data_IF_026154937536
#
_entry.id   IF_026154937536
#
_cell.length_a   1.000
_cell.length_b   1.000
_cell.length_c   1.000
_cell.angle_alpha   90.00
_cell.angle_beta   90.00
_cell.angle_gamma   90.00
#
_symmetry.space_group_name_H-M   'P 1'
#
loop_
_entity.id
_entity.type
_entity.pdbx_description
1 polymer ?
#
# COMPACT_ATOMS: atom_id res chain seq x y z
N UNK A 1 -11.00 -43.60 26.42
CA UNK A 1 -10.94 -42.72 27.42
C UNK A 1 -9.63 -42.01 27.55
N UNK A 2 -9.20 -42.04 26.41
CA UNK A 2 -7.82 -41.38 26.39
C UNK A 2 -8.03 -39.94 26.27
N UNK A 3 -9.08 -39.69 25.12
CA UNK A 3 -9.47 -38.42 24.58
C UNK A 3 -10.06 -37.74 25.97
N UNK A 4 -9.85 -37.80 27.02
CA UNK A 4 -10.52 -36.71 28.03
C UNK A 4 -8.78 -36.17 28.86
N UNK A 5 -7.87 -36.65 27.86
CA UNK A 5 -6.88 -35.39 28.61
C UNK A 5 -5.87 -35.06 27.50
N UNK A 6 -6.67 -34.75 26.30
CA UNK A 6 -6.00 -33.86 25.46
C UNK A 6 -6.08 -32.19 25.86
N UNK A 7 -7.14 -31.92 26.57
CA UNK A 7 -7.52 -30.72 26.97
C UNK A 7 -6.30 -30.07 27.92
N UNK A 8 -5.50 -31.26 29.01
CA UNK A 8 -4.77 -31.24 29.59
C UNK A 8 -3.10 -30.36 28.77
N UNK A 9 -2.99 -30.89 27.70
CA UNK A 9 -1.74 -30.30 27.12
C UNK A 9 -2.17 -29.12 26.53
N UNK A 10 -2.71 -28.49 26.21
CA UNK A 10 -3.58 -27.60 25.78
C UNK A 10 -3.49 -25.56 27.10
N UNK A 11 -3.19 -26.35 28.00
CA UNK A 11 -2.62 -25.27 29.17
C UNK A 11 -1.29 -24.20 28.84
N UNK A 12 -1.42 -22.99 28.75
CA UNK A 12 -0.07 -22.26 29.12
C UNK A 12 0.63 -21.90 29.95
N UNK A 13 2.07 -22.44 29.64
CA UNK A 13 3.14 -22.67 30.96
C UNK A 13 3.16 -21.44 31.10
N UNK A 14 3.86 -21.06 29.75
CA UNK A 14 4.74 -19.14 30.09
C UNK A 14 3.62 -18.38 29.98
N UNK A 15 2.86 -18.43 31.11
CA UNK A 15 2.40 -16.97 31.41
C UNK A 15 2.56 -16.41 32.37
N UNK A 16 3.04 -14.80 32.40
CA UNK A 16 3.25 -13.89 33.54
C UNK A 16 2.00 -13.76 34.11
N UNK A 17 0.76 -13.58 33.58
CA UNK A 17 -0.32 -13.18 34.29
C UNK A 17 -1.39 -14.08 34.10
N UNK A 18 -2.10 -15.23 35.06
CA UNK A 18 -3.11 -15.73 35.13
C UNK A 18 -4.35 -15.36 35.04
N UNK A 19 -4.57 -14.14 35.49
CA UNK A 19 -6.31 -13.98 35.90
C UNK A 19 -6.38 -12.43 35.13
N UNK A 20 -7.48 -11.90 34.39
CA UNK A 20 -7.54 -10.92 33.70
C UNK A 20 -7.30 -9.63 34.47
N UNK A 21 -7.68 -9.94 35.75
CA UNK A 21 -7.91 -8.42 37.06
C UNK A 21 -6.05 -8.38 36.94
N UNK A 22 -4.94 -8.93 36.66
CA UNK A 22 -3.80 -8.57 36.80
C UNK A 22 -3.02 -8.59 35.30
N UNK A 23 -4.29 -9.06 33.91
CA UNK A 23 -3.50 -8.38 33.20
C UNK A 23 -4.06 -6.81 32.69
N UNK A 24 -5.33 -6.24 33.44
CA UNK A 24 -5.48 -5.27 33.40
C UNK A 24 -4.85 -4.23 33.95
N UNK A 25 -4.62 -4.23 35.46
CA UNK A 25 -4.13 -4.02 36.16
C UNK A 25 -2.66 -3.56 36.65
N UNK A 26 -2.04 -4.92 36.10
CA UNK A 26 -0.59 -4.93 36.34
C UNK A 26 0.13 -4.38 34.63
N UNK A 27 -0.22 -4.84 33.73
CA UNK A 27 0.28 -4.37 32.48
C UNK A 27 -0.97 -3.66 31.62
N UNK A 28 -1.48 -3.18 32.08
CA UNK A 28 -2.62 -1.42 31.68
C UNK A 28 -3.14 -1.86 30.30
N UNK A 29 -3.99 -3.82 30.18
CA UNK A 29 -4.29 -4.34 29.36
C UNK A 29 -6.19 -3.32 29.14
N UNK A 30 -6.31 -3.05 28.33
CA UNK A 30 -7.77 -1.38 28.12
C UNK A 30 -8.70 -2.77 26.85
N UNK A 31 -9.37 -3.35 28.17
CA UNK A 31 -10.96 -3.81 27.67
C UNK A 31 -11.34 -2.80 26.69
N UNK A 32 -11.50 -3.50 25.51
CA UNK A 32 -12.75 -2.45 24.74
C UNK A 32 -14.32 -2.65 24.71
N UNK A 33 -14.92 -2.09 24.64
CA UNK A 33 -16.48 -2.00 25.07
C UNK A 33 -17.29 -2.92 23.96
N UNK A 34 -16.90 -3.12 22.89
CA UNK A 34 -17.19 -3.86 22.15
C UNK A 34 -17.10 -5.45 22.74
N UNK A 35 -16.12 -5.62 23.38
CA UNK A 35 -15.66 -7.10 23.88
C UNK A 35 -16.07 -7.39 25.10
N UNK A 36 -16.83 -6.68 25.61
CA UNK A 36 -17.38 -6.74 27.39
C UNK A 36 -18.05 -7.88 27.47
N UNK A 37 -18.64 -8.68 26.53
CA UNK A 37 -19.49 -9.90 26.56
C UNK A 37 -18.47 -11.21 26.96
N UNK A 38 -17.22 -11.22 26.30
CA UNK A 38 -16.11 -12.05 26.57
C UNK A 38 -15.76 -12.06 27.96
N UNK A 39 -15.58 -11.24 28.56
CA UNK A 39 -15.41 -10.77 29.80
C UNK A 39 -15.85 -10.86 31.10
N UNK A 40 -17.63 -11.15 30.88
CA UNK A 40 -18.37 -11.46 31.73
C UNK A 40 -18.23 -12.37 32.48
N UNK A 41 -18.08 -12.47 33.93
CA UNK A 41 -18.08 -14.00 35.01
C UNK A 41 -16.79 -14.55 34.74
N UNK A 42 -15.97 -13.90 33.66
CA UNK A 42 -14.51 -14.71 33.42
C UNK A 42 -13.07 -14.09 34.09
N UNK A 43 -12.50 -15.05 34.68
CA UNK A 43 -11.22 -14.84 35.91
C UNK A 43 -10.10 -14.99 35.21
N UNK A 44 -10.29 -16.16 34.38
CA UNK A 44 -9.17 -16.63 33.57
C UNK A 44 -8.76 -15.78 32.57
N UNK A 45 -7.55 -15.22 32.15
CA UNK A 45 -7.28 -15.30 30.83
C UNK A 45 -7.18 -15.92 29.81
N UNK A 46 -6.80 -17.31 30.10
CA UNK A 46 -6.74 -18.03 29.03
C UNK A 46 -7.61 -18.56 28.32
N UNK A 47 -8.67 -18.43 29.10
CA UNK A 47 -10.11 -18.86 28.90
C UNK A 47 -10.77 -17.96 28.06
N UNK A 48 -10.65 -16.59 28.27
CA UNK A 48 -11.06 -16.07 27.49
C UNK A 48 -9.96 -15.37 26.06
N UNK A 49 -9.05 -15.86 25.63
CA UNK A 49 -7.84 -16.34 24.76
C UNK A 49 -8.48 -17.13 23.90
N UNK A 50 -9.44 -18.57 24.36
CA UNK A 50 -10.07 -19.49 23.51
C UNK A 50 -11.04 -18.95 23.18
N UNK A 51 -12.14 -18.45 24.17
CA UNK A 51 -13.37 -18.05 23.51
C UNK A 51 -13.26 -16.61 22.23
N UNK A 52 -11.99 -16.05 21.84
CA UNK A 52 -11.59 -15.43 21.39
C UNK A 52 -11.57 -15.65 19.67
N UNK A 53 -10.31 -17.12 20.08
CA UNK A 53 -10.47 -18.23 18.99
C UNK A 53 -11.80 -18.65 18.17
N UNK A 54 -12.21 -18.72 19.38
CA UNK A 54 -13.74 -20.14 18.72
C UNK A 54 -14.70 -18.73 17.97
N UNK A 55 -14.73 -17.82 18.36
CA UNK A 55 -15.27 -17.02 17.85
C UNK A 55 -14.47 -16.02 16.42
N UNK A 56 -13.50 -16.82 16.21
CA UNK A 56 -12.78 -16.28 15.22
C UNK A 56 -12.20 -14.76 15.03
N UNK A 57 -11.98 -14.29 16.48
CA UNK A 57 -11.60 -12.85 16.79
C UNK A 57 -10.48 -13.09 16.94
N UNK A 58 -9.32 -13.48 15.76
CA UNK A 58 -7.64 -14.07 16.20
C UNK A 58 -6.67 -13.00 16.33
N UNK A 59 -6.75 -11.56 15.64
CA UNK A 59 -6.53 -10.30 16.39
C UNK A 59 -6.29 -10.27 17.90
N UNK A 60 -7.78 -10.13 18.38
CA UNK A 60 -8.13 -9.83 19.84
C UNK A 60 -7.36 -10.91 20.74
N UNK A 61 -7.69 -12.21 20.49
CA UNK A 61 -7.16 -12.89 20.65
C UNK A 61 -4.85 -12.92 20.88
N UNK A 62 -4.56 -12.55 19.85
CA UNK A 62 -2.88 -12.56 20.27
C UNK A 62 -2.89 -11.04 20.38
N UNK A 63 -3.65 -10.27 20.71
CA UNK A 63 -3.65 -9.06 21.96
C UNK A 63 -3.41 -9.32 22.84
N UNK A 64 -4.73 -9.90 23.63
CA UNK A 64 -4.76 -10.35 24.95
C UNK A 64 -2.92 -11.73 25.32
N UNK A 65 -3.11 -12.27 24.62
CA UNK A 65 -2.48 -13.32 24.68
C UNK A 65 -0.85 -12.24 24.74
N UNK A 66 -0.39 -11.29 24.26
CA UNK A 66 0.63 -10.78 24.37
C UNK A 66 1.05 -10.32 25.27
N UNK A 67 -0.08 -9.70 26.38
CA UNK A 67 -0.23 -8.97 27.60
C UNK A 67 -0.10 -10.22 28.97
N UNK A 68 -0.50 -11.20 28.36
CA UNK A 68 -0.40 -12.28 30.00
C UNK A 68 1.03 -13.42 29.68
N UNK A 69 1.27 -13.16 28.24
CA UNK A 69 2.59 -14.08 28.10
C UNK A 69 3.57 -13.61 29.16
N UNK A 70 4.60 -14.17 29.21
CA UNK A 70 6.19 -14.21 29.98
C UNK A 70 6.84 -13.56 28.33
N UNK A 71 7.56 -12.07 28.87
CA UNK A 71 8.01 -11.44 27.93
C UNK A 71 9.29 -11.67 27.12
N UNK A 72 9.41 -13.01 27.71
CA UNK A 72 10.96 -13.86 26.69
C UNK A 72 10.21 -14.23 25.80
N UNK A 73 9.32 -15.32 26.15
CA UNK A 73 7.85 -16.08 25.12
C UNK A 73 7.49 -14.77 24.77
N UNK A 74 6.61 -14.07 24.64
CA UNK A 74 5.99 -13.11 23.80
C UNK A 74 7.02 -12.34 22.69
N UNK A 75 8.80 -12.09 23.33
CA UNK A 75 9.71 -12.02 22.08
C UNK A 75 9.86 -12.90 20.88
N UNK A 76 10.53 -14.06 21.64
CA UNK A 76 10.34 -15.48 20.82
C UNK A 76 9.13 -15.63 19.91
N UNK A 77 7.70 -15.79 20.51
CA UNK A 77 6.91 -15.83 19.63
C UNK A 77 6.03 -14.67 18.54
N UNK A 78 6.64 -13.55 18.56
CA UNK A 78 6.97 -12.24 17.36
C UNK A 78 8.00 -12.73 16.49
N UNK A 79 9.43 -13.08 17.11
CA UNK A 79 10.29 -13.87 16.12
C UNK A 79 10.20 -14.81 15.56
N UNK A 80 9.05 -16.23 15.79
CA UNK A 80 8.28 -16.99 15.19
C UNK A 80 7.64 -16.61 13.95
N UNK A 81 6.45 -15.25 14.30
CA UNK A 81 6.00 -14.81 13.32
C UNK A 81 6.98 -13.80 12.14
N UNK A 82 7.55 -13.21 12.20
CA UNK A 82 8.39 -12.79 11.61
C UNK A 82 9.42 -13.82 11.09
N UNK A 83 9.46 -15.00 11.22
CA UNK A 83 10.17 -15.94 10.28
C UNK A 83 9.06 -16.37 9.36
N UNK A 84 8.48 -16.56 9.77
CA UNK A 84 6.98 -17.22 8.73
C UNK A 84 6.47 -16.09 8.17
N UNK A 85 6.55 -14.72 7.94
CA UNK A 85 6.74 -13.69 6.92
C UNK A 85 8.00 -13.92 5.92
N UNK A 86 8.48 -14.04 6.55
CA UNK A 86 10.40 -13.81 5.88
C UNK A 86 9.82 -15.08 4.64
N UNK A 87 9.47 -16.39 5.10
CA UNK A 87 8.94 -17.57 4.45
C UNK A 87 8.00 -16.63 3.30
N UNK A 88 7.37 -16.31 3.52
CA UNK A 88 5.89 -16.41 2.92
C UNK A 88 6.52 -15.22 1.45
N UNK A 89 7.45 -13.98 2.15
CA UNK A 89 8.44 -13.13 1.29
C UNK A 89 9.24 -13.57 -0.19
N UNK A 90 9.38 -14.47 0.39
CA UNK A 90 10.71 -15.51 -0.09
C UNK A 90 9.74 -16.10 -1.49
N UNK A 91 8.23 -16.82 -1.19
CA UNK A 91 7.07 -16.89 -1.84
C UNK A 91 6.63 -16.36 -3.19
N UNK A 92 6.47 -15.16 -2.39
CA UNK A 92 5.99 -13.61 -3.00
C UNK A 92 6.37 -12.75 -2.63
N UNK A 93 7.09 -11.84 -3.40
CA UNK A 93 8.02 -10.58 -3.01
C UNK A 93 7.26 -9.66 -2.77
N UNK A 94 7.44 -8.61 -1.79
CA UNK A 94 6.58 -7.96 -2.02
C UNK A 94 7.10 -6.87 -3.15
N UNK A 95 5.78 -6.41 -3.69
CA UNK A 95 6.10 -5.51 -5.55
C UNK A 95 6.45 -4.07 -4.41
N UNK A 96 7.12 -3.46 -4.49
CA UNK A 96 7.51 -2.45 -4.59
C UNK A 96 6.93 -0.92 -5.43
N UNK A 97 6.29 -0.29 -4.38
CA UNK A 97 5.46 0.53 -5.75
C UNK A 97 6.12 1.39 -6.16
N UNK A 98 6.22 1.28 -7.94
CA UNK A 98 7.00 2.25 -8.80
C UNK A 98 6.77 3.53 -8.92
N UNK A 99 7.85 4.47 -7.97
CA UNK A 99 7.53 5.48 -8.07
C UNK A 99 7.21 6.19 -8.95
N UNK A 100 7.49 5.99 -10.29
CA UNK A 100 7.72 6.14 -11.59
C UNK A 100 6.20 6.38 -11.99
N UNK A 101 5.10 4.98 -11.91
CA UNK A 101 3.89 4.62 -12.13
C UNK A 101 3.56 5.96 -11.88
N UNK A 102 3.78 6.65 -10.99
CA UNK A 102 2.89 8.36 -10.46
C UNK A 102 3.22 8.86 -11.70
N UNK A 103 4.22 9.31 -12.05
CA UNK A 103 4.22 9.98 -13.50
C UNK A 103 3.50 9.53 -14.69
N UNK A 104 3.48 8.08 -14.56
CA UNK A 104 3.04 7.45 -15.71
C UNK A 104 1.58 7.42 -16.82
N UNK A 105 0.66 7.13 -15.34
CA UNK A 105 -1.06 7.03 -16.06
C UNK A 105 -1.22 8.55 -15.13
N UNK A 106 -1.58 9.48 -15.92
CA UNK A 106 -2.72 10.55 -15.90
C UNK A 106 -3.93 10.22 -17.31
N UNK A 107 -4.33 9.00 -17.39
CA UNK A 107 -5.81 9.65 -18.32
C UNK A 107 -6.91 9.99 -16.77
N UNK A 108 -7.37 11.46 -17.19
CA UNK A 108 -8.07 12.21 -16.16
C UNK A 108 -9.27 10.61 -16.70
N UNK A 109 -10.01 10.08 -16.50
CA UNK A 109 -11.28 9.73 -16.91
C UNK A 109 -12.64 10.19 -16.70
N UNK A 110 -12.33 10.62 -17.85
CA UNK A 110 -14.01 11.52 -18.15
C UNK A 110 -14.89 10.82 -16.92
N UNK A 111 -15.42 11.94 -16.56
CA UNK A 111 -16.54 11.70 -15.73
C UNK A 111 -17.44 10.36 -16.22
N UNK A 112 -18.26 10.34 -15.10
CA UNK A 112 -19.92 9.43 -16.67
C UNK A 112 -20.54 10.16 -17.09
N UNK A 113 -21.39 11.22 -16.45
CA UNK A 113 -21.39 12.06 -16.74
C UNK A 113 -21.68 12.91 -18.04
N UNK A 114 -20.34 12.90 -18.32
CA UNK A 114 -19.16 13.29 -19.44
C UNK A 114 -19.35 12.43 -20.56
N UNK A 115 -19.15 11.16 -20.16
CA UNK A 115 -19.37 9.42 -20.74
C UNK A 115 -20.86 9.44 -21.79
N UNK A 116 -21.95 10.85 -22.20
CA UNK A 116 -22.99 10.33 -22.97
C UNK A 116 -23.04 10.15 -24.30
N UNK A 117 -22.97 9.12 -24.34
CA UNK A 117 -22.89 8.70 -25.27
C UNK A 117 -24.01 10.05 -26.80
N UNK A 118 -23.62 10.45 -27.90
CA UNK A 118 -25.05 11.21 -28.40
C UNK A 118 -25.99 10.16 -28.69
N UNK A 119 -27.22 10.89 -28.36
CA UNK A 119 -28.45 9.64 -28.69
C UNK A 119 -28.53 9.58 -29.58
N UNK A 120 -27.97 8.00 -29.92
CA UNK A 120 -28.42 7.30 -31.21
C UNK A 120 -30.02 8.22 -32.09
N UNK A 121 -29.67 8.00 -33.43
CA UNK A 121 -31.25 8.83 -34.02
C UNK A 121 -31.69 7.84 -33.58
N UNK A 122 -33.01 7.72 -33.09
CA UNK A 122 -34.09 6.72 -32.85
C UNK A 122 -35.17 7.37 -33.99
N UNK A 123 -35.34 6.22 -34.82
CA UNK A 123 -36.12 6.09 -36.34
C UNK A 123 -37.50 6.64 -36.48
N UNK A 124 -38.02 5.81 -35.01
CA UNK A 124 -39.40 5.96 -34.67
C UNK A 124 -39.74 7.99 -34.38
N UNK A 125 -38.89 8.23 -33.56
CA UNK A 125 -39.25 9.98 -33.08
C UNK A 125 -38.66 10.94 -34.89
N UNK A 126 -37.89 10.18 -35.34
CA UNK A 126 -37.60 10.80 -36.79
C UNK A 126 -38.87 10.87 -37.30
N UNK A 127 -39.19 9.70 -37.57
CA UNK A 127 -40.70 9.24 -38.42
C UNK A 127 -41.70 10.35 -37.73
N UNK A 128 -42.30 10.03 -36.71
CA UNK A 128 -43.16 10.88 -35.84
C UNK A 128 -43.08 12.47 -35.80
N UNK A 129 -41.96 13.03 -36.13
CA UNK A 129 -41.52 14.30 -36.43
C UNK A 129 -41.60 14.45 -37.78
N UNK A 130 -41.48 13.61 -38.52
CA UNK A 130 -42.11 14.06 -40.14
C UNK A 130 -43.44 13.88 -40.13
N UNK A 131 -44.15 12.34 -39.81
CA UNK A 131 -45.45 12.48 -39.44
C UNK A 131 -46.15 14.13 -39.07
N UNK A 132 -45.62 14.75 -38.17
CA UNK A 132 -45.99 15.51 -37.36
C UNK A 132 -46.15 17.19 -38.14
N UNK A 133 -45.31 16.95 -39.08
CA UNK A 133 -45.10 18.33 -39.85
C UNK A 133 -45.88 17.69 -41.06
N UNK A 134 -45.81 16.44 -41.20
CA UNK A 134 -46.62 16.22 -42.33
C UNK A 134 -48.12 16.89 -42.49
N UNK A 135 -48.50 16.65 -41.16
CA UNK A 135 -49.88 16.81 -40.63
C UNK A 135 -50.06 18.57 -40.43
N UNK A 136 -49.32 19.15 -40.01
CA UNK A 136 -48.82 20.70 -39.60
C UNK A 136 -49.42 21.34 -41.63
N UNK A 137 -48.78 20.66 -42.11
CA UNK A 137 -48.86 21.30 -43.43
C UNK A 137 -49.90 20.84 -44.30
N UNK A 138 -50.26 19.84 -43.80
CA UNK A 138 -51.84 19.78 -44.21
C UNK A 138 -53.11 19.78 -43.85
N UNK A 139 -52.85 20.45 -42.30
CA UNK A 139 -53.68 21.65 -41.48
C UNK A 139 -53.70 22.98 -42.27
N UNK A 140 -52.54 23.45 -42.49
CA UNK A 140 -51.70 24.77 -42.67
C UNK A 140 -52.17 24.91 -44.04
N UNK A 141 -52.38 24.01 -45.45
CA UNK A 141 -53.39 24.23 -46.69
C UNK A 141 -55.00 23.87 -46.45
N UNK A 142 -55.45 23.27 -45.36
CA UNK A 142 -56.41 23.22 -44.83
C UNK A 142 -56.94 24.73 -45.22
N UNK A 143 -56.51 24.80 -43.72
CA UNK A 143 -56.85 25.96 -43.03
C UNK A 143 -57.13 27.28 -44.56
N UNK A 144 -55.89 27.06 -45.39
CA UNK A 144 -55.21 28.32 -46.52
C UNK A 144 -56.81 28.09 -47.62
N UNK A 145 -57.33 27.22 -47.85
CA UNK A 145 -58.32 26.62 -48.87
C UNK A 145 -59.63 27.28 -48.28
N UNK A 146 -59.57 27.80 -46.59
CA UNK A 146 -60.91 28.20 -46.39
C UNK A 146 -61.02 29.76 -45.91
N UNK A 147 -59.77 30.41 -45.91
CA UNK A 147 -59.52 31.34 -45.91
C UNK A 147 -59.85 32.17 -47.07
N UNK A 148 -60.12 33.91 -46.82
CA UNK A 148 -60.47 34.68 -48.02
C UNK A 148 -59.90 34.81 -48.73
N UNK A 149 -59.61 35.00 -49.99
CA UNK A 149 -58.33 35.49 -51.10
C UNK A 149 -57.87 36.99 -50.79
N UNK A 150 -58.56 37.54 -50.43
CA UNK A 150 -57.65 39.22 -49.94
C UNK A 150 -57.21 39.23 -48.70
N UNK A 151 -57.87 38.79 -47.74
CA UNK A 151 -57.18 38.30 -46.67
C UNK A 151 -55.77 37.58 -46.46
N UNK A 152 -55.64 36.72 -47.37
CA UNK A 152 -54.54 35.99 -47.47
C UNK A 152 -53.91 36.49 -48.23
N UNK A 153 -53.78 37.44 -49.27
CA UNK A 153 -52.99 38.53 -50.03
C UNK A 153 -52.13 39.30 -49.44
N UNK A 154 -53.10 39.98 -47.95
CA UNK A 154 -52.86 40.79 -47.41
C UNK A 154 -51.79 40.68 -46.01
N UNK A 155 -52.17 38.92 -45.38
CA UNK A 155 -50.94 38.53 -44.49
C UNK A 155 -49.65 38.06 -45.36
N UNK A 156 -49.96 37.59 -46.82
CA UNK A 156 -48.50 37.38 -47.50
C UNK A 156 -47.85 38.53 -47.92
N UNK A 157 -48.59 39.76 -48.45
CA UNK A 157 -47.83 41.14 -48.46
C UNK A 157 -46.96 41.63 -47.30
N UNK A 158 -47.75 41.45 -46.15
CA UNK A 158 -47.13 41.80 -44.91
C UNK A 158 -45.85 40.88 -44.63
N UNK A 159 -46.49 39.62 -44.25
CA UNK A 159 -45.09 38.66 -44.20
C UNK A 159 -43.91 38.96 -45.18
N UNK A 160 -44.19 39.09 -46.21
CA UNK A 160 -42.94 39.61 -46.82
C UNK A 160 -42.43 40.51 -46.95
N UNK A 161 -43.09 41.41 -46.48
CA UNK A 161 -42.77 43.43 -45.87
C UNK A 161 -41.55 42.81 -45.02
N UNK A 162 -42.47 42.28 -43.94
CA UNK A 162 -41.55 41.47 -42.75
C UNK A 162 -40.02 41.00 -42.60
N UNK A 163 -40.43 39.95 -43.98
CA UNK A 163 -39.23 39.47 -44.20
C UNK A 163 -38.21 40.31 -45.14
N UNK A 164 -38.12 41.17 -45.78
CA UNK A 164 -37.46 42.73 -46.51
C UNK A 164 -37.31 43.31 -45.41
N UNK A 165 -37.58 43.41 -44.13
CA UNK A 165 -37.24 44.15 -43.24
C UNK A 165 -35.67 43.72 -42.76
N UNK A 166 -36.51 42.35 -42.02
CA UNK A 166 -35.32 41.13 -41.20
C UNK A 166 -33.89 41.24 -42.50
N UNK A 167 -34.34 41.22 -43.38
CA UNK A 167 -33.02 40.58 -44.82
C UNK A 167 -32.51 42.14 -44.57
N UNK A 168 -32.97 43.55 -44.36
CA UNK A 168 -32.45 44.33 -44.11
C UNK A 168 -31.42 44.82 -42.93
N UNK A 169 -32.14 43.92 -41.88
CA UNK A 169 -31.12 43.91 -40.26
C UNK A 169 -30.22 43.02 -40.57
N UNK A 170 -30.36 41.31 -40.99
CA UNK A 170 -29.54 40.77 -40.92
C UNK A 170 -28.95 39.93 -42.34
N UNK A 171 -29.09 40.34 -43.11
CA UNK A 171 -28.08 40.49 -44.61
C UNK A 171 -29.13 39.05 -45.54
N UNK A 172 -29.83 38.24 -44.90
CA UNK A 172 -30.24 37.01 -45.13
C UNK A 172 -32.01 36.69 -45.49
N UNK A 173 -32.62 36.89 -46.14
CA UNK A 173 -34.07 36.23 -45.80
C UNK A 173 -34.36 35.16 -44.83
N UNK A 174 -35.13 35.01 -44.66
CA UNK A 174 -35.64 34.13 -43.17
C UNK A 174 -36.18 32.37 -43.96
N UNK A 175 -36.44 32.71 -45.31
CA UNK A 175 -36.13 31.23 -45.64
C UNK A 175 -34.99 31.12 -46.33
N UNK A 176 -34.54 31.61 -46.40
CA UNK A 176 -33.02 31.03 -47.14
C UNK A 176 -31.96 30.58 -46.06
N UNK A 177 -32.29 31.26 -44.76
CA UNK A 177 -31.21 30.81 -43.43
C UNK A 177 -31.66 29.56 -43.14
N UNK A 178 -33.13 29.03 -43.15
CA UNK A 178 -33.77 28.00 -43.11
C UNK A 178 -33.39 26.95 -44.14
N UNK A 179 -32.96 27.23 -45.23
CA UNK A 179 -32.26 26.44 -46.18
C UNK A 179 -31.27 26.48 -46.07
N UNK A 180 -30.46 27.41 -45.33
CA UNK A 180 -28.50 26.95 -45.61
C UNK A 180 -28.45 26.11 -44.16
N UNK A 181 -29.60 26.07 -43.05
CA UNK A 181 -29.32 25.06 -42.14
C UNK A 181 -30.13 24.02 -42.48
N UNK A 182 -30.94 23.70 -43.17
CA UNK A 182 -31.05 22.21 -43.78
C UNK A 182 -29.97 21.54 -45.03
N UNK A 183 -29.15 22.76 -45.36
CA UNK A 183 -28.81 22.09 -46.39
C UNK A 183 -27.15 21.82 -45.56
N UNK A 184 -26.87 22.60 -44.63
CA UNK A 184 -25.66 21.92 -43.83
C UNK A 184 -25.78 20.59 -43.71
N UNK A 185 -25.31 19.60 -43.81
CA UNK A 185 -24.83 18.06 -43.81
C UNK A 185 -25.10 18.13 -42.32
N UNK A 186 -25.65 17.60 -41.35
CA UNK A 186 -25.57 16.88 -40.09
C UNK A 186 -24.42 16.39 -39.17
N UNK A 187 -23.60 17.13 -39.85
CA UNK A 187 -21.98 16.89 -39.83
C UNK A 187 -22.37 17.48 -38.04
N UNK A 188 -21.99 16.78 -37.12
CA UNK A 188 -21.62 17.08 -35.42
C UNK A 188 -20.63 18.10 -35.59
N UNK A 189 -20.74 19.58 -35.61
CA UNK A 189 -20.43 20.60 -35.05
C UNK A 189 -18.76 20.53 -35.12
N UNK A 190 -18.03 20.79 -36.74
CA UNK A 190 -17.01 20.30 -36.35
C UNK A 190 -15.90 21.16 -35.00
N UNK A 191 -15.57 19.65 -33.99
CA UNK A 191 -14.87 20.61 -33.19
C UNK A 191 -13.62 21.01 -33.11
N UNK A 192 -13.69 22.73 -32.96
CA UNK A 192 -12.30 23.35 -33.60
C UNK A 192 -11.57 23.06 -32.91
N UNK A 193 -10.36 22.44 -33.10
CA UNK A 193 -9.08 22.14 -32.60
C UNK A 193 -8.76 22.76 -31.61
N UNK A 194 -8.09 24.66 -32.53
CA UNK A 194 -8.22 25.59 -31.72
C UNK A 194 -8.43 26.37 -31.26
N UNK A 195 -10.15 25.78 -30.77
CA UNK A 195 -10.94 26.47 -29.89
C UNK A 195 -9.52 26.65 -28.62
N UNK A 196 -10.14 28.13 -27.82
CA UNK A 196 -9.24 28.29 -26.84
C UNK A 196 -9.33 27.54 -25.63
N UNK A 197 -10.66 27.05 -25.59
CA UNK A 197 -11.09 25.75 -24.53
C UNK A 197 -9.87 24.17 -24.59
N UNK A 198 -9.53 24.10 -25.73
CA UNK A 198 -8.79 22.81 -26.39
C UNK A 198 -7.44 23.94 -25.90
N UNK A 199 -6.71 24.74 -26.25
CA UNK A 199 -5.57 25.48 -25.93
C UNK A 199 -5.54 25.72 -24.37
N UNK A 200 -6.39 25.95 -23.32
CA UNK A 200 -6.44 26.04 -22.25
C UNK A 200 -6.25 24.53 -21.47
N UNK A 201 -6.83 23.34 -22.13
CA UNK A 201 -6.53 22.11 -21.40
C UNK A 201 -5.56 21.49 -21.89
N UNK A 202 -4.77 22.07 -22.74
CA UNK A 202 -3.01 21.25 -23.32
C UNK A 202 -2.20 22.06 -22.02
N UNK A 203 -2.44 23.88 -21.90
CA UNK A 203 -1.57 24.14 -20.93
C UNK A 203 -2.33 23.83 -19.69
N UNK A 204 -3.15 23.26 -19.80
CA UNK A 204 -3.79 22.77 -17.79
C UNK A 204 -2.88 21.21 -17.54
N UNK A 205 -2.76 20.63 -19.21
CA UNK A 205 -2.14 19.17 -18.93
C UNK A 205 -0.64 19.70 -18.61
N UNK A 206 -0.06 20.53 -19.34
CA UNK A 206 1.18 20.75 -19.76
C UNK A 206 2.02 21.36 -17.89
N UNK A 207 1.31 21.90 -17.69
CA UNK A 207 1.69 22.37 -16.25
C UNK A 207 1.07 21.54 -15.11
N UNK A 208 0.34 20.56 -15.45
CA UNK A 208 0.25 19.64 -14.54
C UNK A 208 1.04 18.38 -14.48
N UNK A 209 1.97 17.81 -16.10
CA UNK A 209 2.82 16.94 -16.19
C UNK A 209 4.28 17.82 -15.40
N UNK A 210 4.38 19.71 -15.53
CA UNK A 210 5.48 20.33 -14.90
C UNK A 210 5.28 19.74 -13.53
N UNK A 211 4.20 19.88 -12.90
CA UNK A 211 4.50 19.84 -10.97
C UNK A 211 4.39 18.64 -11.09
N UNK A 212 4.09 17.39 -12.00
CA UNK A 212 3.89 16.22 -11.47
C UNK A 212 5.83 15.85 -11.52
N UNK A 213 6.78 16.17 -12.26
CA UNK A 213 7.75 16.02 -12.30
C UNK A 213 8.76 16.83 -11.37
N UNK A 214 8.58 17.86 -11.29
CA UNK A 214 8.62 18.61 -10.31
C UNK A 214 8.38 17.68 -8.46
N UNK A 215 7.11 17.64 -8.33
CA UNK A 215 6.92 16.14 -7.32
C UNK A 215 7.33 15.06 -7.30
N UNK A 216 7.96 14.76 -8.35
CA UNK A 216 8.95 13.52 -8.51
C UNK A 216 10.54 13.91 -8.28
N UNK A 217 10.62 14.57 -8.85
CA UNK A 217 12.00 14.98 -8.57
C UNK A 217 12.26 15.45 -6.58
N UNK A 218 11.44 15.97 -6.33
CA UNK A 218 11.19 16.38 -4.90
C UNK A 218 11.35 14.88 -4.09
N UNK A 219 10.55 13.50 -4.34
CA UNK A 219 10.38 12.99 -3.84
C UNK A 219 11.87 12.16 -3.96
N UNK A 220 12.55 12.13 -5.19
CA UNK A 220 13.77 11.33 -5.31
C UNK A 220 14.73 11.90 -4.54
N UNK A 221 14.82 13.44 -4.00
CA UNK A 221 15.99 14.13 -3.45
C UNK A 221 15.47 14.19 -2.21
N UNK A 222 14.22 13.68 -1.71
CA UNK A 222 13.89 13.32 0.01
C UNK A 222 13.86 11.63 -0.01
N UNK A 223 13.56 10.67 -0.41
CA UNK A 223 13.73 9.38 0.29
C UNK A 223 15.16 8.95 -0.71
N UNK A 224 15.84 8.73 0.56
CA UNK A 224 17.34 7.96 -0.22
C UNK A 224 16.80 6.46 -0.93
N UNK A 225 17.66 6.29 -1.90
CA UNK A 225 17.70 5.26 -2.85
C UNK A 225 17.75 3.58 -1.67
N UNK A 226 17.17 2.70 -1.97
CA UNK A 226 16.82 1.37 -1.43
C UNK A 226 17.84 1.06 -1.79
N UNK A 227 18.95 0.32 -0.68
CA UNK A 227 19.88 -0.37 -1.63
C UNK A 227 19.47 -1.93 -0.90
N UNK A 228 19.01 -2.93 -1.56
CA UNK A 228 18.24 -3.70 -1.34
C UNK A 228 19.27 -4.95 -0.17
N UNK A 229 20.58 -4.84 -0.78
CA UNK A 229 21.73 -5.48 0.11
C UNK A 229 21.64 -4.90 1.46
N UNK A 230 21.96 -3.96 1.97
CA UNK A 230 21.90 -2.82 3.02
C UNK A 230 20.51 -3.56 3.90
N UNK A 231 19.12 -3.54 2.82
CA UNK A 231 18.32 -3.46 3.77
C UNK A 231 18.15 -4.52 4.39
N UNK A 232 18.44 -6.01 3.39
CA UNK A 232 18.83 -7.68 3.80
C UNK A 232 20.11 -7.54 5.01
N UNK A 233 20.99 -6.44 4.97
CA UNK A 233 22.07 -6.64 6.28
C UNK A 233 21.32 -5.85 7.80
N UNK A 234 20.68 -4.83 7.08
CA UNK A 234 20.03 -4.28 8.61
C UNK A 234 18.62 -5.59 9.48
N UNK A 235 18.09 -6.15 8.35
CA UNK A 235 17.34 -6.88 8.51
C UNK A 235 17.99 -8.20 9.62
N UNK A 236 19.25 -8.74 8.55
CA UNK A 236 20.02 -10.11 9.02
C UNK A 236 20.21 -9.76 10.62
N UNK A 237 20.81 -8.20 10.56
CA UNK A 237 21.46 -7.88 11.98
C UNK A 237 20.32 -7.85 13.52
N UNK A 238 19.14 -7.30 12.76
CA UNK A 238 17.98 -7.56 13.90
C UNK A 238 17.96 -8.68 14.51
N UNK A 239 17.51 -9.44 13.61
CA UNK A 239 16.96 -10.62 14.21
C UNK A 239 17.83 -11.36 14.20
N UNK A 240 19.24 -11.26 14.42
CA UNK A 240 20.26 -11.63 15.11
C UNK A 240 20.43 -11.08 16.88
N UNK A 241 20.09 -10.13 16.68
CA UNK A 241 20.27 -8.78 17.93
C UNK A 241 18.95 -9.70 18.80
N UNK A 242 17.88 -9.95 18.22
CA UNK A 242 16.48 -10.46 18.75
C UNK A 242 17.01 -11.46 19.46
N UNK A 243 17.62 -12.23 18.55
CA UNK A 243 17.89 -14.45 18.40
C UNK A 243 18.88 -14.31 19.86
N UNK A 244 19.80 -13.62 19.86
CA UNK A 244 20.59 -13.47 20.79
C UNK A 244 20.26 -12.84 22.62
N UNK A 245 19.12 -12.12 22.33
CA UNK A 245 18.46 -11.47 23.49
C UNK A 245 17.17 -12.72 24.15
N UNK A 246 16.75 -13.32 23.04
CA UNK A 246 16.10 -14.59 23.41
C UNK A 246 17.12 -15.29 23.94
N UNK A 247 18.09 -16.06 23.27
CA UNK A 247 19.24 -16.70 24.18
C UNK A 247 19.61 -16.26 25.51
N UNK A 248 19.99 -15.42 25.34
CA UNK A 248 20.67 -14.60 26.64
C UNK A 248 19.69 -13.10 26.61
N UNK A 249 18.66 -13.16 27.91
CA UNK A 249 17.78 -11.85 28.12
C UNK A 249 18.57 -10.59 28.85
N UNK A 250 20.30 -10.64 28.82
CA UNK A 250 21.07 -9.51 29.26
C UNK A 250 21.30 -8.15 29.19
N UNK A 251 21.66 -7.38 29.67
CA UNK A 251 21.50 -5.78 29.47
C UNK A 251 22.50 -5.36 28.26
N UNK A 252 23.52 -6.28 27.59
CA UNK A 252 24.31 -6.54 26.53
C UNK A 252 23.83 -6.59 25.03
N UNK A 253 22.67 -7.88 25.43
CA UNK A 253 21.99 -8.20 24.55
C UNK A 253 20.80 -7.10 24.31
N UNK A 254 20.28 -6.72 25.22
CA UNK A 254 19.32 -5.34 25.29
C UNK A 254 19.63 -4.19 24.81
N UNK A 255 20.56 -4.18 24.99
CA UNK A 255 21.23 -2.60 24.49
C UNK A 255 22.07 -2.83 23.51
N UNK A 256 22.13 -4.25 22.74
CA UNK A 256 22.32 -4.43 20.85
C UNK A 256 20.89 -4.26 20.55
N UNK A 257 19.80 -5.19 20.68
CA UNK A 257 18.91 -4.71 20.67
C UNK A 257 18.10 -3.43 19.90
N UNK A 258 18.20 -3.04 20.85
CA UNK A 258 18.23 -0.73 20.91
C UNK A 258 18.57 -0.44 19.96
N UNK A 259 20.26 -0.33 19.88
CA UNK A 259 20.87 -0.30 18.51
C UNK A 259 20.24 -0.39 17.19
N UNK A 260 20.41 -1.62 17.52
CA UNK A 260 19.74 -2.33 15.73
C UNK A 260 18.30 -1.62 15.47
N UNK A 261 17.25 -1.82 16.21
CA UNK A 261 16.47 -1.16 16.35
C UNK A 261 16.24 0.27 15.59
N UNK A 262 17.06 1.14 16.36
CA UNK A 262 17.24 2.40 15.75
C UNK A 262 17.68 2.89 14.32
N UNK A 263 18.30 1.61 13.73
CA UNK A 263 18.97 1.54 12.32
C UNK A 263 17.85 1.48 11.53
N UNK A 264 16.70 0.40 12.00
CA UNK A 264 15.75 -0.51 11.09
C UNK A 264 14.33 0.41 11.69
N UNK A 265 14.20 1.43 12.14
CA UNK A 265 12.47 1.35 13.63
C UNK A 265 11.57 1.39 12.34
N UNK A 266 11.33 1.30 11.01
CA UNK A 266 10.32 1.39 10.10
C UNK A 266 10.09 -0.20 9.97
N UNK A 267 11.27 -1.07 10.27
CA UNK A 267 10.85 -2.67 9.89
C UNK A 267 9.81 -3.49 11.05
N UNK A 268 9.25 -4.60 10.51
CA UNK A 268 8.69 -5.39 11.76
C UNK A 268 9.57 -5.73 12.41
N UNK A 269 10.85 -6.25 11.87
CA UNK A 269 12.28 -6.84 12.64
C UNK A 269 13.16 -5.62 13.51
N UNK A 270 12.91 -4.39 13.34
CA UNK A 270 13.49 -2.82 14.05
C UNK A 270 12.63 -2.99 15.70
N UNK A 271 11.02 -3.08 14.88
CA UNK A 271 10.32 -3.08 16.05
C UNK A 271 10.40 -4.17 16.89
N UNK A 272 10.44 -4.97 16.32
CA UNK A 272 10.54 -6.18 17.36
C UNK A 272 12.19 -5.84 17.65
N UNK A 273 12.61 -5.97 17.80
CA UNK A 273 14.51 -5.36 18.26
C UNK A 273 13.88 -4.41 19.76
N UNK A 274 13.19 -3.02 19.59
CA UNK A 274 12.42 -2.59 20.19
C UNK A 274 12.37 -3.41 21.54
N UNK A 275 11.48 -4.19 21.16
CA UNK A 275 10.10 -5.46 21.89
C UNK A 275 11.12 -5.92 23.04
N UNK A 276 12.05 -6.85 22.31
CA UNK A 276 13.38 -7.23 23.11
C UNK A 276 14.24 -6.40 24.08
N UNK A 277 14.49 -5.29 23.70
CA UNK A 277 14.86 -4.10 24.83
C UNK A 277 13.81 -3.42 25.67
N UNK A 278 12.70 -3.41 25.18
CA UNK A 278 11.84 -3.29 26.59
C UNK A 278 11.03 -4.59 27.43
N UNK A 279 11.56 -5.61 27.05
CA UNK A 279 11.17 -7.09 27.00
C UNK A 279 12.18 -6.81 28.27
N UNK A 280 13.51 -6.62 28.58
CA UNK A 280 14.32 -6.50 29.33
C UNK A 280 14.19 -5.85 30.59
N UNK A 281 13.22 -4.92 30.68
CA UNK A 281 13.11 -4.23 32.15
C UNK A 281 13.78 -2.88 32.13
N UNK A 282 15.15 -2.85 31.86
CA UNK A 282 15.77 -1.78 31.92
C UNK A 282 15.72 -0.37 30.72
N UNK A 283 15.09 1.24 30.73
CA UNK A 283 15.21 1.97 29.48
C UNK A 283 16.59 2.69 29.52
N UNK A 284 17.47 2.53 30.49
CA UNK A 284 18.44 3.47 30.51
C UNK A 284 20.22 2.12 30.67
N UNK A 285 20.52 1.35 29.19
CA UNK A 285 21.46 0.35 29.61
C UNK A 285 22.62 0.91 30.05
N UNK A 286 22.85 2.32 29.28
CA UNK A 286 24.10 2.44 29.53
C UNK A 286 24.69 4.06 30.55
N UNK A 287 23.61 4.18 31.74
CA UNK A 287 23.51 4.62 32.63
C UNK A 287 24.69 4.29 33.84
N UNK A 288 25.46 4.68 33.78
CA UNK A 288 26.96 4.79 34.57
C UNK A 288 26.89 4.75 36.04
N UNK A 289 25.56 4.97 36.53
CA UNK A 289 25.01 5.22 37.69
C UNK A 289 24.18 4.15 38.30
N UNK A 290 24.03 3.02 38.20
CA UNK A 290 23.31 1.78 38.05
C UNK A 290 22.06 2.40 38.31
N UNK A 291 21.78 3.15 37.81
CA UNK A 291 19.90 3.96 37.39
C UNK A 291 19.35 3.12 36.92
N UNK A 292 18.47 2.05 36.93
CA UNK A 292 17.25 0.96 36.73
C UNK A 292 16.10 1.99 36.14
N UNK A 293 15.75 2.29 35.04
CA UNK A 293 14.67 2.79 34.84
C UNK A 293 13.56 1.51 34.32
N UNK A 294 13.31 1.81 35.26
CA UNK A 294 11.95 0.31 34.71
C UNK A 294 11.21 0.65 33.78
N UNK A 295 11.09 -0.37 32.60
CA UNK A 295 9.71 -0.19 31.30
C UNK A 295 8.65 -0.17 31.77
N UNK A 296 7.77 0.62 31.62
CA UNK A 296 6.27 1.08 31.55
C UNK A 296 5.77 -0.35 31.35
N UNK A 297 4.58 -0.53 32.07
CA UNK A 297 3.54 -1.89 32.21
C UNK A 297 3.10 -1.88 30.85
N UNK A 298 3.13 -2.61 29.97
CA UNK A 298 2.14 -2.97 28.84
C UNK A 298 2.78 -2.18 28.06
N UNK A 299 4.15 -1.62 27.76
CA UNK A 299 5.02 -0.95 26.85
C UNK A 299 5.36 -2.62 25.85
N UNK A 300 5.83 -2.77 26.04
CA UNK A 300 6.56 -4.55 25.40
C UNK A 300 5.14 -5.32 25.07
N UNK A 301 4.57 -5.56 25.62
CA UNK A 301 3.17 -6.47 24.81
C UNK A 301 2.81 -5.43 23.50
N UNK A 302 2.38 -3.90 24.06
CA UNK A 302 1.79 -2.96 22.69
C UNK A 302 2.73 -2.70 21.58
N UNK A 303 3.99 -3.59 21.95
CA UNK A 303 5.24 -3.45 20.95
C UNK A 303 4.80 -4.69 19.99
N UNK A 304 4.71 -5.61 20.76
CA UNK A 304 4.46 -7.10 20.24
C UNK A 304 3.17 -6.71 19.40
N UNK A 305 2.43 -6.45 20.09
CA UNK A 305 0.84 -6.17 19.30
C UNK A 305 0.48 -5.12 17.89
N UNK A 306 1.88 -4.55 17.68
CA UNK A 306 2.22 -3.32 16.68
C UNK A 306 3.02 -4.33 15.83
N UNK A 307 3.64 -5.03 15.93
CA UNK A 307 4.90 -6.01 15.31
C UNK A 307 4.11 -7.15 14.33
N UNK A 308 2.94 -7.69 15.48
CA UNK A 308 2.10 -8.49 15.08
C UNK A 308 1.50 -7.61 13.64
N UNK A 309 0.96 -6.47 13.90
CA UNK A 309 -0.10 -5.81 13.03
C UNK A 309 0.99 -5.44 11.67
N UNK A 310 2.11 -5.03 11.98
CA UNK A 310 3.04 -5.04 10.83
C UNK A 310 3.66 -6.18 10.13
N UNK A 311 3.23 -7.03 10.85
CA UNK A 311 3.66 -8.58 9.52
C UNK A 311 2.17 -9.06 9.04
N UNK A 312 1.47 -8.87 9.26
CA UNK A 312 0.07 -9.06 9.19
C UNK A 312 -0.15 -8.08 7.60
N UNK A 313 -0.43 -6.70 7.89
CA UNK A 313 -0.18 -6.06 7.07
C UNK A 313 0.73 -5.60 5.64
N UNK A 314 1.92 -6.39 5.78
CA UNK A 314 3.00 -6.52 5.19
C UNK A 314 2.17 -6.70 3.77
N UNK A 315 3.13 -6.02 2.65
CA UNK A 315 2.80 -5.83 1.35
C UNK A 315 3.54 -7.30 0.77
N UNK A 316 2.95 -7.83 -0.06
CA UNK A 316 3.65 -9.54 -0.42
C UNK A 316 3.18 -10.59 -0.06
N UNK A 317 4.04 -11.69 0.22
CA UNK A 317 3.35 -13.04 0.85
C UNK A 317 1.97 -13.32 0.04
N UNK A 318 1.74 -14.72 0.30
CA UNK A 318 0.47 -16.02 0.25
C UNK A 318 -0.82 -15.82 0.80
N UNK A 319 -0.81 -15.39 2.17
CA UNK A 319 -1.96 -15.23 3.19
C UNK A 319 -2.39 -14.16 3.14
N UNK A 320 -4.01 -13.98 3.47
CA UNK A 320 -4.52 -12.05 3.86
C UNK A 320 -4.34 -11.81 5.43
N UNK A 321 -4.83 -10.86 5.75
CA UNK A 321 -4.44 -10.22 7.01
C UNK A 321 -5.12 -11.16 7.61
N UNK A 322 -6.59 -11.88 7.68
CA UNK A 322 -7.19 -12.54 8.66
C UNK A 322 -5.87 -14.21 8.90
N UNK A 323 -6.04 -14.89 7.47
CA UNK A 323 -5.33 -15.88 8.05
C UNK A 323 -3.91 -16.26 8.59
N UNK A 324 -3.32 -14.62 8.43
CA UNK A 324 -1.93 -14.78 9.09
C UNK A 324 -1.88 -14.39 10.43
N UNK A 325 -3.82 -13.87 10.87
CA UNK A 325 -3.21 -13.62 12.77
C UNK A 325 -3.78 -14.73 13.15
N UNK A 326 -4.14 -16.22 12.37
CA UNK A 326 -5.48 -17.62 12.60
C UNK A 326 -3.39 -17.78 13.14
N UNK A 327 -2.55 -18.02 11.57
CA UNK A 327 -1.15 -18.53 11.78
C UNK A 327 -0.32 -17.87 13.42
N UNK A 328 -0.49 -16.50 13.18
CA UNK A 328 -0.01 -15.66 14.39
C UNK A 328 -0.40 -16.59 15.58
N UNK A 329 -1.66 -16.66 15.72
CA UNK A 329 -2.53 -17.35 17.16
C UNK A 329 -1.93 -18.89 17.31
N UNK A 330 -1.98 -19.42 16.28
CA UNK A 330 -1.20 -20.78 16.53
C UNK A 330 -0.05 -20.84 16.83
N UNK A 331 0.73 -20.20 16.43
CA UNK A 331 2.64 -20.08 16.76
C UNK A 331 2.45 -19.79 18.15
N UNK A 332 1.71 -18.42 18.36
CA UNK A 332 1.61 -18.15 20.07
C UNK A 332 1.27 -19.45 20.95
N UNK A 333 0.48 -20.47 20.54
CA UNK A 333 -0.31 -21.31 21.58
C UNK A 333 0.56 -22.20 21.26
N UNK A 334 1.66 -22.56 20.61
CA UNK A 334 2.81 -23.46 20.45
C UNK A 334 4.11 -23.22 20.99
N UNK A 335 4.08 -21.75 21.25
CA UNK A 335 5.26 -21.01 21.99
C UNK A 335 4.62 -21.43 24.06
N UNK A 336 3.11 -20.29 23.82
CA UNK A 336 2.91 -20.58 25.40
C UNK A 336 2.58 -22.17 25.62
N UNK A 337 2.56 -23.02 25.12
CA UNK A 337 2.33 -24.11 26.05
C UNK A 337 3.85 -24.32 25.70
N UNK A 338 4.85 -24.51 25.37
CA UNK A 338 6.39 -24.61 24.93
C UNK A 338 6.13 -25.49 24.38
N UNK A 339 5.49 -26.28 23.71
CA UNK A 339 5.76 -27.15 22.22
C UNK A 339 7.41 -26.51 21.63
N UNK A 340 7.01 -25.39 21.17
CA UNK A 340 7.88 -24.32 20.39
C UNK A 340 8.23 -23.28 21.42
N UNK A 341 9.96 -23.88 21.31
CA UNK A 341 10.78 -23.38 22.40
C UNK A 341 12.12 -22.82 21.79
N UNK A 342 12.91 -22.40 22.52
CA UNK A 342 14.15 -21.62 21.62
C UNK A 342 15.34 -22.65 21.89
N UNK A 343 14.86 -24.12 22.68
CA UNK A 343 15.98 -24.79 23.26
C UNK A 343 16.78 -25.24 22.18
N UNK A 344 15.76 -26.23 21.46
CA UNK A 344 16.15 -26.87 20.56
C UNK A 344 17.25 -26.32 19.31
N UNK A 345 17.49 -25.25 19.41
CA UNK A 345 18.34 -23.66 18.52
C UNK A 345 19.39 -24.14 19.07
N UNK A 346 19.34 -23.71 20.71
CA UNK A 346 20.57 -23.21 21.45
C UNK A 346 21.15 -24.78 21.18
N UNK A 347 20.61 -26.06 21.53
CA UNK A 347 21.36 -26.82 21.52
C UNK A 347 21.72 -27.48 20.41
N UNK A 348 21.56 -27.26 18.78
CA UNK A 348 22.27 -27.07 17.89
C UNK A 348 23.31 -25.89 17.27
N UNK A 349 23.50 -24.82 18.18
CA UNK A 349 23.95 -23.41 17.97
C UNK A 349 24.05 -23.02 16.57
N UNK A 350 22.27 -22.94 15.96
CA UNK A 350 22.12 -22.40 15.21
C UNK A 350 20.74 -21.62 15.00
N UNK A 351 20.61 -20.43 14.41
CA UNK A 351 19.90 -19.56 15.02
C UNK A 351 18.85 -19.72 13.39
N UNK A 352 17.70 -19.79 13.89
CA UNK A 352 16.38 -20.77 12.80
C UNK A 352 16.27 -19.52 11.79
N UNK A 353 16.99 -18.39 11.70
CA UNK A 353 17.09 -17.46 10.94
C UNK A 353 18.42 -17.72 9.60
N UNK A 354 19.21 -18.58 9.95
CA UNK A 354 20.74 -18.85 9.38
C UNK A 354 20.79 -20.09 8.67
N UNK A 355 19.50 -20.99 9.01
CA UNK A 355 19.31 -22.25 8.34
C UNK A 355 18.76 -22.26 6.43
N UNK A 356 18.23 -20.79 6.78
CA UNK A 356 17.79 -20.31 5.45
C UNK A 356 18.37 -19.63 4.30
N UNK A 357 19.70 -19.03 4.64
CA UNK A 357 20.62 -18.38 3.84
C UNK A 357 20.88 -19.61 3.02
N UNK A 358 20.52 -19.20 1.70
CA UNK A 358 21.35 -20.17 0.09
C UNK A 358 22.98 -19.98 0.85
N UNK A 359 23.02 -21.85 1.22
CA UNK A 359 24.40 -21.71 1.79
C UNK A 359 24.76 -21.21 0.53
N UNK A 360 26.33 -20.45 0.44
CA UNK A 360 26.90 -19.58 -0.78
C UNK A 360 27.81 -21.12 -0.81
N UNK A 361 27.01 -22.25 -1.42
CA UNK A 361 27.71 -23.03 -2.26
C UNK A 361 28.14 -22.25 -3.25
N UNK A 362 29.51 -21.57 -3.42
CA UNK A 362 30.26 -21.11 -4.22
C UNK A 362 29.79 -21.39 -5.88
N UNK A 363 28.96 -20.34 -6.51
CA UNK A 363 28.73 -20.73 -7.69
C UNK A 363 29.73 -21.48 -8.29
N UNK A 364 28.93 -22.95 -8.74
CA UNK A 364 29.26 -24.05 -9.47
C UNK A 364 30.09 -23.42 -10.45
N UNK A 365 31.78 -23.46 -10.57
CA UNK A 365 32.24 -22.83 -11.64
C UNK A 365 31.57 -23.57 -12.88
N UNK A 366 30.93 -23.03 -14.04
CA UNK A 366 30.43 -23.75 -14.78
C UNK A 366 31.92 -24.96 -15.63
N UNK A 367 30.96 -26.23 -15.43
CA UNK A 367 31.78 -27.32 -16.10
C UNK A 367 32.21 -26.51 -17.12
N UNK A 368 33.62 -26.37 -17.66
CA UNK A 368 33.45 -25.71 -19.11
C UNK A 368 33.90 -27.33 -19.68
N UNK A 369 32.78 -26.88 -20.20
CA UNK A 369 32.46 -28.90 -21.40
C UNK A 369 33.74 -28.56 -22.04
N UNK A 370 35.04 -29.32 -22.30
CA UNK A 370 36.13 -29.08 -22.60
C UNK A 370 35.89 -29.61 -23.79
N UNK A 371 34.73 -29.86 -24.58
CA UNK A 371 35.20 -29.99 -26.28
C UNK A 371 34.56 -28.26 -27.05
N UNK A 372 34.11 -27.48 -26.36
CA UNK A 372 33.37 -26.22 -26.99
C UNK A 372 34.76 -25.13 -26.96
N UNK A 373 36.03 -25.31 -27.11
CA UNK A 373 36.87 -24.65 -26.92
C UNK A 373 37.59 -24.89 -28.09
N UNK A 374 37.67 -25.63 -29.44
CA UNK A 374 38.00 -26.13 -30.54
C UNK A 374 37.36 -25.74 -31.65
N UNK A 375 36.62 -24.79 -31.88
CA UNK A 375 35.91 -24.40 -32.83
C UNK A 375 35.91 -22.74 -33.15
N UNK A 376 36.81 -22.07 -32.30
CA UNK A 376 36.53 -20.43 -32.43
C UNK A 376 37.97 -20.14 -33.18
N UNK A 377 38.36 -20.38 -34.44
CA UNK A 377 39.17 -20.13 -35.22
C UNK A 377 39.03 -18.82 -35.34
N UNK A 378 39.79 -17.80 -35.98
CA UNK A 378 40.58 -17.12 -36.71
C UNK A 378 39.34 -15.45 -37.17
N UNK A 379 39.60 -14.73 -36.77
CA UNK A 379 39.79 -13.56 -37.42
C UNK A 379 39.96 -12.31 -36.30
N UNK A 380 41.38 -11.74 -36.10
CA UNK A 380 42.35 -11.03 -36.80
C UNK A 380 41.71 -9.60 -36.86
N UNK A 381 42.37 -8.39 -36.54
CA UNK A 381 42.22 -6.99 -36.92
C UNK A 381 41.20 -6.13 -36.12
N UNK A 382 41.41 -6.00 -34.79
CA UNK A 382 41.07 -4.55 -34.27
C UNK A 382 42.27 -4.00 -33.38
N UNK A 383 42.27 -2.38 -34.23
CA UNK A 383 42.78 -1.65 -34.30
C UNK A 383 42.74 -0.91 -32.75
N UNK A 384 44.29 -0.73 -31.65
CA UNK A 384 44.23 -0.66 -30.44
C UNK A 384 43.99 0.96 -30.57
N UNK A 385 42.90 1.87 -30.48
CA UNK A 385 42.22 3.17 -30.14
C UNK A 385 42.75 3.51 -28.70
N UNK A 386 43.99 4.01 -28.39
CA UNK A 386 44.18 4.22 -26.82
C UNK A 386 43.64 6.06 -26.64
N UNK A 387 42.37 5.78 -26.47
CA UNK A 387 41.50 6.99 -25.83
C UNK A 387 42.17 7.41 -24.41
N UNK A 388 42.78 8.48 -24.37
CA UNK A 388 43.44 9.12 -23.13
C UNK A 388 42.24 9.65 -22.09
N UNK A 389 42.10 8.90 -21.21
CA UNK A 389 40.75 9.01 -20.13
C UNK A 389 41.62 10.26 -19.21
N UNK A 390 41.31 11.54 -19.37
CA UNK A 390 41.83 12.54 -18.54
C UNK A 390 41.64 12.43 -17.13
N UNK A 391 42.38 12.34 -16.48
CA UNK A 391 42.43 12.39 -14.70
C UNK A 391 41.76 13.49 -14.00
N UNK A 392 40.59 12.42 -13.63
CA UNK A 392 39.71 12.99 -12.52
C UNK A 392 39.79 13.62 -11.13
N UNK A 393 40.34 14.70 -10.97
CA UNK A 393 40.72 15.08 -9.71
C UNK A 393 39.49 14.47 -8.64
N UNK A 394 40.52 14.25 -7.45
CA UNK A 394 39.27 14.07 -6.19
C UNK A 394 38.46 15.02 -5.86
N UNK A 395 37.39 14.84 -5.95
CA UNK A 395 36.30 15.12 -5.32
C UNK A 395 36.63 15.67 -3.72
N UNK A 396 36.95 16.75 -3.35
CA UNK A 396 36.57 17.45 -1.84
C UNK A 396 35.99 17.11 -1.00
N UNK A 397 36.01 16.00 -0.25
CA UNK A 397 34.93 15.44 0.78
C UNK A 397 33.43 16.01 1.65
N UNK A 398 32.58 16.69 1.35
CA UNK A 398 32.04 17.73 2.16
C UNK A 398 32.17 16.98 3.60
N UNK A 399 32.41 17.88 4.27
CA UNK A 399 32.44 17.75 6.07
C UNK A 399 31.03 17.17 6.01
N UNK A 400 30.62 16.21 7.00
CA UNK A 400 29.37 16.02 7.09
C UNK A 400 28.67 17.39 8.57
N UNK A 401 28.11 17.93 8.12
CA UNK A 401 27.47 19.01 9.06
C UNK A 401 26.12 18.16 9.41
N UNK A 402 25.88 17.27 9.98
CA UNK A 402 24.98 16.38 10.98
C UNK A 402 24.36 17.73 12.29
N UNK A 403 23.46 18.52 12.10
CA UNK A 403 23.28 19.54 13.09
C UNK A 403 21.81 18.52 13.56
N UNK A 404 22.69 18.21 15.03
CA UNK A 404 21.83 17.60 16.15
C UNK A 404 20.21 18.36 16.10
N UNK A 405 19.12 17.71 15.67
CA UNK A 405 18.08 18.16 15.56
C UNK A 405 17.46 18.11 17.26
N UNK A 406 17.39 18.94 18.03
CA UNK A 406 16.73 19.21 19.51
C UNK A 406 15.45 18.97 19.51
N UNK A 407 14.81 18.57 19.75
CA UNK A 407 13.34 18.34 20.78
C UNK A 407 13.18 18.78 21.49
N UNK A 408 12.26 20.08 21.41
CA UNK A 408 11.41 20.71 22.02
C UNK A 408 10.19 20.30 22.48
N UNK A 409 10.02 19.91 23.43
CA UNK A 409 8.20 19.39 23.94
C UNK A 409 8.36 20.40 24.92
N UNK A 410 7.40 21.78 25.23
CA UNK A 410 6.67 21.99 26.30
C UNK A 410 5.44 21.60 26.77
#
# INVERSE_FOLDING_TARGET
MSDKLEWMNKHFVLLRHKTLNDVCNVEGYKIRPDLLSFFTNQTDAEKVVWDFAEAGRWKCACELMAYMAHRRAAVWWGYQCLLSLIEELKIVPAEDRDIDSIATSFEPEVPDFAKVEPPKPDPARVADMEASIAKMQAEYQEMRAKADPEMLKMVEDGLELAFQEFKKVHGHHPMELLKMVAAKPSDPYPIDLNSPIFKAADEIKSKLMTVRQETLDTIHAVIPPKVPEHEAKVRDNAMQAIYRWIVAPDEINAKKALEVGNECSDTPAGLLSYCAFWAGGNLTPDSKQDQVVPTPAGLAANGICQVLLMCALHKGGTRKLKERYELYFKLGVDVLTGENNWVESVIEGEAPHDAESPSSSEPEEPEEDPEEVMEAGLSEDMEEEQEDIPEKEPAENPKSVYKRWKPTWM
#
